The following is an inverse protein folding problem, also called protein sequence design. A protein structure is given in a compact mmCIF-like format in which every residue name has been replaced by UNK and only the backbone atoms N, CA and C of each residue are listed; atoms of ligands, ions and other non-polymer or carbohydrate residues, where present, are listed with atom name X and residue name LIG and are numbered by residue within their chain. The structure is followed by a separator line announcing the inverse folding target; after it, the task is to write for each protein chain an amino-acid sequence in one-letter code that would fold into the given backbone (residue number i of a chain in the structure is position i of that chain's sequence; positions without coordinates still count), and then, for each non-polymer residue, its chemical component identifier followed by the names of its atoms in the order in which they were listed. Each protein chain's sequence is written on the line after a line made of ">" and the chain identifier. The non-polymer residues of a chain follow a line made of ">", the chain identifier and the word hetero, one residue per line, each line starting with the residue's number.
data_IF_186657308342
#
_entry.id   IF_186657308342
#
_cell.length_a   1.000
_cell.length_b   1.000
_cell.length_c   1.000
_cell.angle_alpha   90.00
_cell.angle_beta   90.00
_cell.angle_gamma   90.00
#
_symmetry.space_group_name_H-M   'P 1'
#
loop_
_entity.id
_entity.type
_entity.pdbx_description
1 polymer ?
#
# COMPACT_ATOMS: atom_id res chain seq x y z
N UNK A 1 22.58 -26.40 44.81
CA UNK A 1 23.15 -26.47 43.81
C UNK A 1 22.84 -25.86 42.69
N UNK A 2 23.04 -24.50 42.16
CA UNK A 2 22.67 -23.35 41.02
C UNK A 2 23.17 -24.17 39.71
N UNK A 3 22.68 -24.70 38.76
CA UNK A 3 23.25 -25.14 37.53
C UNK A 3 22.99 -23.78 36.60
N UNK A 4 24.11 -23.40 35.97
CA UNK A 4 24.29 -22.17 35.18
C UNK A 4 24.33 -22.73 33.50
N UNK A 5 23.39 -22.47 33.22
CA UNK A 5 23.37 -22.74 31.66
C UNK A 5 24.45 -22.10 30.87
N UNK A 6 25.40 -22.53 29.91
CA UNK A 6 26.48 -21.93 29.41
C UNK A 6 26.39 -20.81 28.03
N UNK A 7 26.70 -19.62 27.71
CA UNK A 7 26.50 -18.70 26.62
C UNK A 7 26.58 -19.49 25.66
N UNK A 8 25.72 -19.36 24.82
CA UNK A 8 25.70 -20.15 23.43
C UNK A 8 26.35 -19.16 22.85
N UNK A 9 28.14 -19.21 22.39
CA UNK A 9 28.59 -18.65 21.62
C UNK A 9 28.03 -19.14 20.25
N UNK A 10 27.82 -17.33 19.44
CA UNK A 10 27.77 -17.13 18.17
C UNK A 10 28.47 -18.09 16.69
N UNK A 11 29.57 -17.94 17.66
CA UNK A 11 30.94 -18.79 16.62
C UNK A 11 30.93 -20.38 16.21
N UNK A 12 29.73 -21.42 17.12
CA UNK A 12 29.34 -22.52 16.89
C UNK A 12 28.16 -22.62 15.98
N UNK A 13 27.53 -21.04 14.48
CA UNK A 13 26.72 -21.37 13.95
C UNK A 13 27.48 -21.86 12.61
N UNK A 14 27.12 -23.37 12.16
CA UNK A 14 27.85 -23.71 11.11
C UNK A 14 27.47 -22.98 10.00
N UNK A 15 28.73 -22.17 9.48
CA UNK A 15 28.66 -21.45 7.91
C UNK A 15 27.54 -22.65 6.82
N UNK A 16 26.47 -21.63 6.58
CA UNK A 16 25.53 -22.59 5.89
C UNK A 16 26.52 -23.07 4.22
N UNK A 17 25.92 -24.36 3.59
CA UNK A 17 26.59 -25.08 2.90
C UNK A 17 26.20 -24.06 1.46
N UNK A 18 26.69 -24.04 0.58
CA UNK A 18 25.74 -23.55 -0.70
C UNK A 18 24.39 -24.17 -1.53
N UNK A 19 24.19 -25.11 -1.02
CA UNK A 19 23.31 -25.64 -1.19
C UNK A 19 22.00 -25.47 0.09
N UNK A 20 22.06 -25.17 1.32
CA UNK A 20 21.70 -24.50 1.89
C UNK A 20 21.50 -23.12 1.90
N UNK A 21 22.56 -22.20 1.37
CA UNK A 21 21.89 -20.78 0.97
C UNK A 21 21.07 -20.70 -0.24
N UNK A 22 21.17 -21.93 -1.30
CA UNK A 22 20.45 -21.61 -2.49
C UNK A 22 19.20 -22.33 -2.11
N UNK A 23 18.70 -23.16 -1.26
CA UNK A 23 17.41 -23.54 -0.77
C UNK A 23 16.81 -22.02 -0.06
N UNK A 24 17.83 -21.47 1.28
CA UNK A 24 16.89 -20.83 1.90
C UNK A 24 16.58 -19.56 1.02
N UNK A 25 17.26 -19.16 -0.07
CA UNK A 25 17.19 -18.03 -0.93
C UNK A 25 15.71 -18.00 -1.53
N UNK A 26 15.60 -19.56 -2.02
CA UNK A 26 14.46 -19.75 -2.88
C UNK A 26 13.17 -19.88 -1.79
N UNK A 27 13.32 -19.81 -0.58
CA UNK A 27 12.45 -19.82 0.76
C UNK A 27 11.97 -18.42 0.95
N UNK A 28 13.22 -17.86 0.92
CA UNK A 28 13.12 -16.56 1.29
C UNK A 28 12.25 -15.68 0.21
N UNK A 29 12.57 -15.80 -1.68
CA UNK A 29 11.83 -15.15 -2.23
C UNK A 29 10.30 -15.45 -2.84
N UNK A 30 10.33 -16.95 -1.89
CA UNK A 30 8.55 -17.14 -2.43
C UNK A 30 7.83 -16.69 -1.39
N UNK A 31 8.64 -16.71 0.15
CA UNK A 31 7.69 -15.82 1.57
C UNK A 31 7.50 -14.25 0.53
N UNK A 32 8.64 -13.59 0.34
CA UNK A 32 8.19 -11.89 -0.07
C UNK A 32 7.37 -12.56 -1.24
N UNK A 33 7.25 -12.78 -1.90
CA UNK A 33 5.91 -12.81 -3.29
C UNK A 33 5.05 -13.56 -3.01
N UNK A 34 4.59 -14.12 -1.72
CA UNK A 34 3.38 -14.13 -1.18
C UNK A 34 3.07 -13.03 -0.48
N UNK A 35 3.95 -12.41 0.40
CA UNK A 35 3.53 -11.54 1.38
C UNK A 35 2.96 -10.02 -0.35
N UNK A 36 3.70 -9.89 -1.29
CA UNK A 36 3.40 -8.97 -2.05
C UNK A 36 2.19 -9.57 -2.78
N UNK A 37 1.97 -10.52 -3.10
CA UNK A 37 0.22 -10.93 -3.66
C UNK A 37 -0.58 -10.60 -2.76
N UNK A 38 -0.44 -10.90 -1.37
CA UNK A 38 -1.44 -11.02 -0.14
C UNK A 38 -2.06 -9.02 -0.09
N UNK A 39 -0.71 -8.41 -0.49
CA UNK A 39 -0.76 -7.08 -0.43
C UNK A 39 -2.01 -6.59 -1.66
N UNK A 40 -1.83 -7.47 -2.85
CA UNK A 40 -2.19 -7.26 -3.58
C UNK A 40 -3.73 -7.17 -3.77
N UNK A 41 -4.02 -9.03 -2.96
CA UNK A 41 -5.60 -9.15 -2.60
C UNK A 41 -6.06 -7.86 -1.90
N UNK A 42 -5.31 -7.68 -0.75
CA UNK A 42 -5.88 -6.45 0.40
C UNK A 42 -5.82 -5.28 -0.49
N UNK A 43 -5.49 -4.38 -1.34
CA UNK A 43 -5.55 -3.56 -2.27
C UNK A 43 -6.86 -3.68 -3.10
N UNK A 44 -7.43 -5.07 -3.95
CA UNK A 44 -7.83 -5.42 -4.62
C UNK A 44 -9.64 -5.16 -3.93
N UNK A 45 -9.40 -5.87 -2.66
CA UNK A 45 -10.80 -5.56 -1.37
C UNK A 45 -11.35 -4.20 -1.18
N UNK A 46 -10.44 -3.51 -0.91
CA UNK A 46 -10.71 -2.20 -0.72
C UNK A 46 -11.03 -1.04 -1.74
N UNK A 47 -10.40 -1.44 -3.25
CA UNK A 47 -10.59 -0.47 -4.45
C UNK A 47 -11.82 -1.16 -4.66
N UNK A 48 -12.76 0.06 -4.95
CA UNK A 48 -14.20 -0.31 -5.81
C UNK A 48 -13.84 -1.28 -6.68
N UNK A 49 -14.51 -1.89 -7.42
CA UNK A 49 -14.47 -2.73 -8.62
C UNK A 49 -13.76 -3.59 -9.11
N UNK A 50 -12.33 -3.64 -7.82
CA UNK A 50 -11.58 -4.47 -8.13
C UNK A 50 -11.35 -5.64 -7.23
N UNK A 51 -12.44 -6.28 -6.88
CA UNK A 51 -12.52 -7.54 -5.93
C UNK A 51 -12.26 -8.62 -6.91
N UNK A 52 -11.70 -9.14 -6.26
CA UNK A 52 -10.72 -10.78 -6.75
C UNK A 52 -9.47 -10.45 -8.46
N UNK A 53 -9.34 -8.98 -8.22
CA UNK A 53 -8.71 -8.78 -9.30
C UNK A 53 -7.05 -8.67 -8.98
N UNK A 54 -7.05 -9.17 -7.57
CA UNK A 54 -5.53 -9.00 -7.04
C UNK A 54 -4.13 -9.82 -8.07
N UNK A 55 -4.67 -10.49 -8.97
CA UNK A 55 -3.60 -11.05 -10.01
C UNK A 55 -3.42 -10.11 -10.93
N UNK A 56 -4.14 -8.88 -11.39
CA UNK A 56 -3.82 -7.99 -12.38
C UNK A 56 -3.10 -6.99 -11.74
N UNK A 57 -2.04 -6.85 -11.46
CA UNK A 57 -1.13 -5.75 -10.95
C UNK A 57 -1.23 -4.60 -11.39
N UNK A 58 -0.96 -4.11 -12.42
CA UNK A 58 -1.00 -2.83 -13.07
C UNK A 58 -2.52 -2.47 -12.88
N UNK A 59 -3.51 -2.80 -13.14
CA UNK A 59 -4.49 -2.56 -13.18
C UNK A 59 -4.84 -2.05 -11.63
N UNK A 60 -4.96 -2.94 -10.84
CA UNK A 60 -5.00 -2.65 -9.43
C UNK A 60 -4.05 -1.55 -9.29
N UNK A 61 -3.13 -1.04 -9.19
CA UNK A 61 -2.43 0.12 -9.37
C UNK A 61 -2.70 1.46 -9.35
N UNK A 62 -3.14 1.66 -10.88
CA UNK A 62 -3.61 2.27 -11.48
C UNK A 62 -5.26 2.68 -10.92
N UNK A 63 -6.46 1.86 -10.87
CA UNK A 63 -7.59 1.62 -10.00
C UNK A 63 -7.20 2.04 -9.09
N UNK A 64 -5.91 1.93 -7.92
CA UNK A 64 -6.23 2.38 -6.53
C UNK A 64 -5.51 3.75 -6.68
N UNK A 65 -4.38 4.36 -7.18
CA UNK A 65 -4.07 5.33 -7.67
C UNK A 65 -5.62 6.44 -8.08
N UNK A 66 -6.14 6.17 -9.15
CA UNK A 66 -7.59 7.28 -9.37
C UNK A 66 -8.29 7.48 -8.06
N UNK A 67 -8.74 6.04 -7.47
CA UNK A 67 -9.48 5.92 -5.92
C UNK A 67 -8.64 7.11 -4.78
N UNK A 68 -7.92 6.72 -5.06
CA UNK A 68 -6.94 7.91 -3.82
C UNK A 68 -6.95 9.52 -4.10
N UNK A 69 -6.89 9.53 -5.30
CA UNK A 69 -7.23 11.35 -6.11
C UNK A 69 -8.86 11.01 -5.38
N UNK A 70 -9.98 10.33 -6.12
CA UNK A 70 -10.89 10.56 -6.00
C UNK A 70 -11.70 10.68 -4.32
N UNK A 71 -10.66 10.46 -3.61
CA UNK A 71 -11.03 10.33 -2.30
C UNK A 71 -10.39 11.59 -1.67
N UNK A 72 -9.33 12.28 -2.05
CA UNK A 72 -8.67 13.64 -1.38
C UNK A 72 -9.53 14.77 -2.14
N UNK A 73 -10.23 14.45 -3.38
CA UNK A 73 -11.20 15.71 -3.66
C UNK A 73 -12.84 15.51 -3.06
N UNK A 74 -12.84 14.72 -2.91
CA UNK A 74 -14.10 14.33 -1.95
C UNK A 74 -14.09 14.56 -0.51
N UNK A 75 -13.13 14.55 0.09
CA UNK A 75 -12.53 15.00 1.62
C UNK A 75 -12.27 15.99 1.51
N UNK A 76 -12.32 17.40 0.39
CA UNK A 76 -12.14 18.46 0.50
C UNK A 76 -13.43 19.08 0.30
N UNK A 77 -14.26 18.26 -0.66
CA UNK A 77 -15.65 18.73 -0.33
C UNK A 77 -16.77 18.72 0.47
N UNK A 78 -16.18 17.28 1.44
CA UNK A 78 -16.76 17.69 2.92
C UNK A 78 -16.49 18.50 3.59
N UNK A 79 -14.75 18.84 3.80
CA UNK A 79 -14.53 20.13 4.93
C UNK A 79 -15.31 21.12 4.26
N UNK A 80 -15.45 21.16 2.93
CA UNK A 80 -15.78 22.80 2.26
C UNK A 80 -17.36 22.87 2.94
N UNK A 81 -18.00 21.95 2.91
CA UNK A 81 -19.57 21.32 3.62
C UNK A 81 -19.70 21.84 5.23
N UNK A 82 -18.88 20.65 5.67
CA UNK A 82 -18.74 20.76 7.27
C UNK A 82 -18.03 22.27 7.52
N UNK A 83 -17.17 23.53 7.07
CA UNK A 83 -16.90 24.98 7.34
C UNK A 83 -17.76 25.81 7.32
N UNK A 84 -19.02 25.41 5.95
CA UNK A 84 -20.01 25.83 5.62
C UNK A 84 -21.39 26.13 6.98
N UNK A 85 -20.90 24.87 7.42
CA UNK A 85 -21.72 24.97 8.72
C UNK A 85 -21.22 25.01 10.21
N UNK A 86 -19.82 26.10 10.49
CA UNK A 86 -19.27 26.26 10.84
C UNK A 86 -18.42 25.42 11.40
N UNK A 87 -18.37 24.11 11.14
CA UNK A 87 -17.43 23.23 12.10
C UNK A 87 -16.02 23.84 11.57
N UNK A 88 -15.14 23.26 12.66
CA UNK A 88 -13.71 23.79 12.68
C UNK A 88 -12.95 22.50 11.68
N UNK A 89 -12.37 22.79 10.46
CA UNK A 89 -11.91 21.57 9.87
C UNK A 89 -10.39 22.38 9.58
N UNK A 90 -9.60 22.58 10.59
CA UNK A 90 -7.95 23.02 10.26
C UNK A 90 -7.24 21.84 10.03
N UNK A 91 -7.35 20.79 11.14
CA UNK A 91 -6.73 19.83 10.89
C UNK A 91 -6.73 18.78 10.26
N UNK A 92 -7.92 19.11 9.31
CA UNK A 92 -7.86 18.38 7.97
C UNK A 92 -8.09 18.68 6.88
N UNK A 93 -7.55 19.82 6.51
CA UNK A 93 -6.84 20.65 5.27
C UNK A 93 -5.82 20.21 4.98
N UNK A 94 -5.98 19.94 3.36
CA UNK A 94 -5.02 19.36 2.85
C UNK A 94 -4.41 20.83 1.93
N UNK A 95 -2.99 20.52 1.47
CA UNK A 95 -2.44 21.86 0.56
C UNK A 95 -3.39 22.13 -0.61
N UNK A 96 -3.92 23.31 -0.84
CA UNK A 96 -3.99 23.45 -2.36
C UNK A 96 -3.59 23.12 -3.35
N UNK A 97 -2.12 22.98 -3.44
CA UNK A 97 -1.46 21.94 -4.14
C UNK A 97 -1.99 20.69 -4.92
N UNK A 98 -1.91 20.13 -3.69
CA UNK A 98 -2.41 19.09 -3.80
C UNK A 98 -3.64 18.99 -4.07
N UNK A 99 -4.54 19.16 -3.47
CA UNK A 99 -6.03 19.24 -4.18
C UNK A 99 -6.60 19.33 -5.35
N UNK A 100 -5.37 20.57 -6.14
CA UNK A 100 -5.35 20.98 -7.82
C UNK A 100 -4.74 20.12 -8.90
N UNK A 101 -3.68 19.46 -8.21
CA UNK A 101 -2.68 18.37 -8.67
C UNK A 101 -3.59 17.01 -8.84
N UNK A 102 -4.83 16.69 -7.85
CA UNK A 102 -5.43 15.73 -7.90
C UNK A 102 -6.69 15.78 -8.65
N UNK A 103 -6.86 17.31 -8.62
CA UNK A 103 -8.22 17.76 -9.43
C UNK A 103 -7.98 17.57 -10.99
N UNK A 104 -7.13 18.17 -11.57
CA UNK A 104 -6.08 18.25 -12.69
C UNK A 104 -6.30 16.40 -13.35
N UNK A 105 -5.59 15.94 -12.27
CA UNK A 105 -5.25 14.44 -12.73
C UNK A 105 -5.93 13.94 -13.28
N UNK A 106 -7.63 13.85 -12.01
CA UNK A 106 -8.74 13.02 -12.37
C UNK A 106 -9.39 13.94 -13.61
N UNK A 107 -9.26 14.91 -13.85
CA UNK A 107 -9.95 15.87 -15.42
C UNK A 107 -9.21 15.34 -16.47
N UNK A 108 -7.59 14.65 -16.59
CA UNK A 108 -7.15 14.14 -18.01
C UNK A 108 -7.54 12.81 -18.09
N UNK A 109 -7.60 11.74 -17.06
CA UNK A 109 -7.76 10.85 -17.40
C UNK A 109 -9.42 10.60 -17.71
N UNK A 110 -10.95 11.40 -17.60
CA UNK A 110 -11.75 11.47 -18.01
C UNK A 110 -11.77 11.96 -19.64
N UNK A 111 -11.06 12.45 -19.76
CA UNK A 111 -10.94 12.77 -21.38
C UNK A 111 -10.25 11.56 -21.93
N UNK A 112 -9.16 11.30 -21.32
CA UNK A 112 -8.39 10.00 -22.21
C UNK A 112 -9.57 8.80 -22.03
N UNK A 113 -10.40 8.52 -21.06
CA UNK A 113 -11.34 7.44 -21.44
C UNK A 113 -12.68 7.95 -22.31
N UNK A 114 -12.68 9.08 -22.46
CA UNK A 114 -14.10 9.58 -23.54
C UNK A 114 -13.23 9.65 -24.90
N UNK A 115 -12.87 9.26 -25.57
CA UNK A 115 -11.92 9.13 -26.82
C UNK A 115 -12.20 7.51 -27.44
#
# INVERSE_FOLDING_TARGET
>A
MASASPPTNAADRPRLTEAQKKENHIRSEQKRREAIREGFDRLASIVPGMEGQGRSEAVVLEATIKYMREQVVERERLITEARAQGKDTAAYELSKETIDACTSQLKRNQQEGSQ
#
